data_IF_432742815014
#
_entry.id   IF_432742815014
#
_cell.length_a   1.000
_cell.length_b   1.000
_cell.length_c   1.000
_cell.angle_alpha   90.00
_cell.angle_beta   90.00
_cell.angle_gamma   90.00
#
_symmetry.space_group_name_H-M   'P 1'
#
loop_
_entity.id
_entity.type
_entity.pdbx_description
1 polymer ?
#
# COMPACT_ATOMS: atom_id res chain seq x y z
N UNK A 1 -5.08 8.65 14.40
CA UNK A 1 -5.51 8.58 12.96
C UNK A 1 -6.71 7.81 12.28
N UNK A 2 -7.49 7.05 12.87
CA UNK A 2 -8.78 6.57 12.95
C UNK A 2 -9.45 7.74 12.77
N UNK A 3 -9.80 9.01 13.65
CA UNK A 3 -11.02 10.28 13.78
C UNK A 3 -10.61 10.88 12.99
N UNK A 4 -9.16 11.03 12.02
CA UNK A 4 -9.06 12.14 11.34
C UNK A 4 -8.93 11.53 9.85
N UNK A 5 -9.16 10.17 9.92
CA UNK A 5 -9.48 9.55 8.50
C UNK A 5 -10.93 9.65 8.51
N UNK A 6 -11.87 9.52 9.23
CA UNK A 6 -13.38 9.99 9.36
C UNK A 6 -13.86 11.06 9.34
N UNK A 7 -12.70 12.04 9.78
CA UNK A 7 -13.46 13.44 9.69
C UNK A 7 -12.38 14.19 8.35
N UNK A 8 -12.47 13.20 7.30
CA UNK A 8 -11.03 13.31 6.46
C UNK A 8 -10.05 14.60 6.57
N UNK A 9 -9.58 14.73 7.97
CA UNK A 9 -8.15 15.41 7.83
C UNK A 9 -7.29 14.92 7.37
N UNK A 10 -6.83 15.70 6.88
CA UNK A 10 -5.65 15.02 5.98
C UNK A 10 -4.42 14.32 7.04
N UNK A 11 -4.02 13.32 6.75
CA UNK A 11 -3.30 12.58 7.70
C UNK A 11 -1.58 13.13 8.15
N UNK A 12 -1.31 13.72 7.11
CA UNK A 12 0.06 14.74 7.39
C UNK A 12 -0.40 15.73 8.80
N UNK A 13 -1.42 16.24 8.87
CA UNK A 13 -1.61 16.86 10.25
C UNK A 13 -1.53 15.57 11.35
N UNK A 14 -2.01 14.65 11.39
CA UNK A 14 -1.71 13.92 12.82
C UNK A 14 -0.02 13.52 12.92
N UNK A 15 0.46 13.47 11.95
CA UNK A 15 1.85 12.73 11.47
C UNK A 15 2.28 14.25 11.85
N UNK A 16 2.31 15.24 11.42
CA UNK A 16 2.76 16.65 12.03
C UNK A 16 2.71 17.07 13.50
N UNK A 17 1.87 16.84 14.12
CA UNK A 17 1.32 16.65 15.67
C UNK A 17 2.00 16.22 16.51
N UNK A 18 2.26 14.74 15.94
CA UNK A 18 3.19 13.26 16.68
C UNK A 18 4.56 13.75 16.26
N UNK A 19 4.92 14.56 15.37
CA UNK A 19 6.64 14.89 15.34
C UNK A 19 6.28 16.31 16.15
N UNK A 20 5.68 17.11 16.62
CA UNK A 20 5.53 18.44 17.17
C UNK A 20 5.45 18.13 18.61
N UNK A 21 4.66 17.10 19.01
CA UNK A 21 4.58 16.50 20.63
C UNK A 21 5.64 15.94 20.82
N UNK A 22 6.71 15.13 20.09
CA UNK A 22 7.65 14.46 20.52
C UNK A 22 8.95 15.70 20.31
N UNK A 23 8.90 16.63 19.63
CA UNK A 23 9.90 17.48 19.38
C UNK A 23 9.62 18.25 21.01
N UNK A 24 8.37 18.80 21.53
CA UNK A 24 8.04 18.97 22.57
C UNK A 24 9.01 18.59 24.04
N UNK A 25 8.57 16.97 24.03
CA UNK A 25 9.01 16.55 25.31
C UNK A 25 10.65 16.45 24.95
N UNK A 26 11.02 16.08 23.61
CA UNK A 26 12.25 16.54 23.58
C UNK A 26 12.98 17.79 23.41
N UNK A 27 12.34 18.96 23.73
CA UNK A 27 12.62 20.16 24.32
C UNK A 27 12.69 20.13 26.01
N UNK A 28 11.75 19.76 26.34
CA UNK A 28 11.53 19.72 27.78
C UNK A 28 12.48 19.26 28.59
N UNK A 29 13.08 17.61 27.78
CA UNK A 29 13.95 16.80 28.54
C UNK A 29 14.98 17.62 28.23
N UNK A 30 15.80 18.79 27.51
CA UNK A 30 16.65 19.33 27.13
C UNK A 30 17.46 20.11 28.90
N UNK A 31 15.98 20.44 29.50
CA UNK A 31 16.67 20.77 30.64
C UNK A 31 16.63 19.94 32.14
N UNK A 32 16.19 19.19 31.75
CA UNK A 32 16.79 17.80 32.85
C UNK A 32 17.33 17.20 32.54
N UNK A 33 19.13 17.28 32.69
CA UNK A 33 20.45 16.53 31.97
C UNK A 33 19.87 14.91 32.34
N UNK A 34 19.40 14.95 34.05
CA UNK A 34 19.34 13.89 35.04
C UNK A 34 18.71 12.41 34.29
N UNK A 35 17.60 13.00 33.51
CA UNK A 35 16.76 11.97 33.13
C UNK A 35 17.21 11.51 31.74
N UNK A 36 17.89 11.77 30.94
CA UNK A 36 18.53 11.34 29.60
C UNK A 36 20.14 10.54 30.05
N UNK A 37 20.16 8.93 29.77
CA UNK A 37 21.48 8.42 29.99
C UNK A 37 21.92 8.16 28.47
N UNK A 38 21.81 8.98 27.59
CA UNK A 38 22.33 9.10 26.05
C UNK A 38 22.73 10.03 25.73
N UNK A 39 23.91 10.62 24.32
CA UNK A 39 24.26 11.72 24.16
C UNK A 39 23.58 12.45 23.70
N UNK A 40 23.52 13.91 24.12
CA UNK A 40 22.65 14.59 23.19
C UNK A 40 23.14 14.77 21.45
N UNK A 41 22.16 14.40 21.05
CA UNK A 41 22.32 14.54 19.59
C UNK A 41 21.71 15.66 19.12
N UNK A 42 22.58 17.03 18.59
CA UNK A 42 22.37 18.23 18.21
C UNK A 42 21.38 17.98 16.40
N UNK A 43 20.81 19.01 15.93
CA UNK A 43 20.17 19.03 14.68
C UNK A 43 20.94 18.40 13.73
N UNK A 44 22.49 18.64 13.59
CA UNK A 44 23.21 17.48 12.80
C UNK A 44 23.24 16.33 13.20
N UNK A 45 23.09 15.58 14.40
CA UNK A 45 23.04 14.19 14.83
C UNK A 45 21.97 13.64 14.21
N UNK A 46 20.53 14.14 14.55
CA UNK A 46 19.08 13.60 14.23
C UNK A 46 19.26 13.72 12.86
N UNK A 47 19.71 14.71 11.92
CA UNK A 47 19.77 14.90 10.38
C UNK A 47 20.64 13.69 10.05
N UNK A 48 21.07 13.23 10.60
CA UNK A 48 22.42 12.03 9.99
C UNK A 48 21.73 10.39 10.32
N UNK A 49 21.07 10.86 11.14
CA UNK A 49 20.14 9.55 11.68
C UNK A 49 18.90 9.38 10.91
N UNK A 50 18.40 10.25 9.78
CA UNK A 50 17.03 10.00 9.00
C UNK A 50 17.72 9.15 8.17
N UNK A 51 16.90 8.62 7.49
CA UNK A 51 17.46 7.39 6.50
C UNK A 51 16.64 8.30 5.17
N UNK A 52 17.20 9.11 4.54
CA UNK A 52 17.47 9.92 3.49
C UNK A 52 17.12 9.30 2.13
N UNK A 53 17.49 7.67 1.88
CA UNK A 53 17.43 7.13 1.27
C UNK A 53 15.50 6.79 0.74
N UNK A 54 14.66 6.73 1.50
CA UNK A 54 12.90 6.88 2.04
C UNK A 54 12.96 8.05 1.13
N UNK A 55 13.31 9.03 1.25
CA UNK A 55 12.76 10.12 0.86
C UNK A 55 13.05 9.70 -0.64
N UNK A 56 14.18 9.69 -1.21
CA UNK A 56 14.57 9.39 -2.69
C UNK A 56 13.59 8.19 -3.27
N UNK A 57 13.23 7.13 -2.55
CA UNK A 57 12.98 6.22 -2.90
C UNK A 57 11.13 6.58 -3.51
N UNK A 58 11.11 7.15 -2.11
CA UNK A 58 9.23 8.17 -2.70
C UNK A 58 9.61 8.55 -3.85
N UNK A 59 10.40 9.63 -4.53
CA UNK A 59 10.20 9.90 -5.25
C UNK A 59 10.84 9.31 -6.53
N UNK A 60 11.57 8.26 -6.40
CA UNK A 60 11.40 7.16 -7.54
C UNK A 60 10.60 6.50 -7.87
N UNK A 61 9.48 6.11 -6.69
CA UNK A 61 8.21 5.50 -7.33
C UNK A 61 7.29 6.32 -7.77
N UNK A 62 7.11 7.56 -8.07
CA UNK A 62 6.60 8.96 -8.29
C UNK A 62 6.97 8.55 -10.01
N UNK A 63 8.13 8.69 -10.32
CA UNK A 63 9.02 8.51 -11.64
C UNK A 63 8.63 7.35 -12.46
N UNK A 64 8.63 6.31 -11.66
CA UNK A 64 8.51 4.96 -12.52
C UNK A 64 6.87 5.10 -12.72
N UNK A 65 5.99 5.52 -11.78
CA UNK A 65 4.33 5.00 -12.12
C UNK A 65 4.68 6.21 -13.43
N UNK A 66 4.74 7.49 -13.64
CA UNK A 66 4.83 8.17 -14.96
C UNK A 66 5.45 7.99 -15.63
N UNK A 67 6.56 7.08 -15.43
CA UNK A 67 7.13 6.09 -16.92
C UNK A 67 6.09 5.63 -17.44
N UNK A 68 5.49 4.45 -16.12
CA UNK A 68 4.80 3.29 -16.96
C UNK A 68 3.27 3.95 -17.75
N UNK A 69 2.70 5.47 -17.00
CA UNK A 69 1.70 5.69 -17.34
C UNK A 69 1.75 6.23 -18.93
N UNK A 70 3.17 7.05 -19.28
CA UNK A 70 3.52 7.25 -20.94
C UNK A 70 3.46 5.93 -21.58
N UNK A 71 4.33 4.91 -20.93
CA UNK A 71 3.82 3.60 -21.95
C UNK A 71 2.69 2.91 -22.46
N UNK A 72 1.83 3.47 -21.67
CA UNK A 72 0.09 3.33 -21.75
C UNK A 72 -0.14 2.02 -21.24
N UNK A 73 0.31 1.76 -19.65
CA UNK A 73 -0.14 0.76 -18.59
C UNK A 73 -1.31 1.39 -18.24
N UNK A 74 -1.45 2.74 -17.66
CA UNK A 74 -2.78 3.34 -17.13
C UNK A 74 -4.08 2.71 -17.84
N UNK A 75 -4.16 2.80 -18.92
CA UNK A 75 -5.25 2.39 -19.91
C UNK A 75 -5.21 0.67 -20.30
N UNK A 76 -4.01 -0.19 -20.04
CA UNK A 76 -3.75 -1.44 -19.85
C UNK A 76 -4.52 -1.93 -18.67
N UNK A 77 -4.54 -1.33 -17.74
CA UNK A 77 -4.83 -1.89 -16.50
C UNK A 77 -6.08 -1.16 -15.99
N UNK A 78 -6.96 -0.31 -16.70
CA UNK A 78 -8.09 0.17 -16.55
C UNK A 78 -8.69 -0.57 -17.56
N UNK A 79 -8.38 -1.08 -18.67
CA UNK A 79 -9.28 -1.99 -19.49
C UNK A 79 -9.57 -3.37 -19.46
N UNK A 80 -8.14 -3.99 -18.31
CA UNK A 80 -8.19 -4.97 -17.42
C UNK A 80 -9.18 -4.92 -16.59
N UNK A 81 -9.28 -4.10 -16.02
CA UNK A 81 -10.73 -3.82 -14.55
C UNK A 81 -11.75 -3.90 -15.31
N UNK A 82 -12.15 -2.87 -16.08
CA UNK A 82 -13.66 -2.84 -16.89
C UNK A 82 -13.85 -3.96 -17.24
N UNK A 83 -13.00 -5.23 -17.94
CA UNK A 83 -13.47 -6.43 -18.03
C UNK A 83 -13.55 -7.35 -16.89
N UNK A 84 -13.12 -6.86 -15.81
CA UNK A 84 -13.47 -8.19 -14.71
C UNK A 84 -14.80 -7.37 -14.29
N UNK A 85 -15.38 -6.51 -14.34
CA UNK A 85 -16.97 -6.14 -13.87
C UNK A 85 -17.76 -6.50 -14.86
N UNK A 86 -17.47 -7.24 -15.99
CA UNK A 86 -18.54 -8.25 -16.65
C UNK A 86 -18.95 -9.59 -16.27
N UNK A 87 -17.36 -9.63 -14.96
CA UNK A 87 -17.78 -11.21 -14.72
C UNK A 87 -18.92 -11.52 -13.81
N UNK A 88 -18.91 -12.87 -13.04
CA UNK A 88 -20.01 -13.03 -12.60
C UNK A 88 -19.36 -12.49 -11.07
N UNK A 89 -20.54 -11.78 -10.33
CA UNK A 89 -20.55 -10.73 -8.78
C UNK A 89 -19.03 -11.02 -8.10
N UNK A 90 -19.19 -12.58 -7.70
CA UNK A 90 -17.74 -12.37 -6.61
C UNK A 90 -16.65 -12.63 -7.22
N UNK A 91 -16.73 -12.81 -8.98
CA UNK A 91 -15.11 -12.37 -9.56
C UNK A 91 -14.69 -11.79 -10.06
N UNK A 92 -16.08 -10.13 -10.21
CA UNK A 92 -15.84 -9.37 -10.54
C UNK A 92 -14.99 -8.31 -9.43
N UNK A 93 -14.92 -9.25 -8.38
CA UNK A 93 -14.52 -8.47 -7.00
C UNK A 93 -12.46 -9.19 -6.76
N UNK A 94 -12.51 -10.58 -6.81
CA UNK A 94 -11.64 -11.54 -6.51
C UNK A 94 -10.59 -11.22 -7.82
N UNK A 95 -11.02 -11.30 -9.18
CA UNK A 95 -9.89 -11.06 -10.34
C UNK A 95 -9.17 -9.04 -9.87
N UNK A 96 -9.74 -8.56 -10.03
CA UNK A 96 -9.00 -6.96 -10.20
C UNK A 96 -7.86 -6.99 -8.91
N UNK A 97 -8.69 -8.04 -7.64
CA UNK A 97 -7.56 -8.00 -6.81
C UNK A 97 -6.34 -8.78 -7.24
N UNK A 98 -6.60 -9.87 -7.74
CA UNK A 98 -5.76 -11.07 -8.21
C UNK A 98 -4.71 -10.36 -9.10
N UNK A 99 -4.83 -9.28 -9.95
CA UNK A 99 -4.82 -8.61 -10.80
C UNK A 99 -3.38 -7.43 -10.24
N UNK A 100 -4.26 -7.11 -8.97
CA UNK A 100 -2.95 -5.92 -8.64
C UNK A 100 -2.08 -6.58 -7.46
N UNK A 101 -2.71 -7.96 -6.90
CA UNK A 101 -1.58 -8.96 -6.19
C UNK A 101 -0.69 -9.02 -6.95
N UNK A 102 -0.72 -9.52 -8.14
CA UNK A 102 0.50 -10.03 -9.09
C UNK A 102 1.34 -8.86 -9.10
N UNK A 103 0.43 -7.65 -9.76
CA UNK A 103 1.63 -6.11 -9.80
C UNK A 103 2.33 -5.65 -8.85
N UNK A 104 1.36 -6.05 -7.57
CA UNK A 104 2.09 -5.38 -6.29
C UNK A 104 3.38 -6.55 -6.10
N UNK A 105 3.27 -7.33 -6.19
CA UNK A 105 4.11 -8.89 -6.01
C UNK A 105 5.43 -8.10 -7.08
N UNK A 106 5.30 -7.69 -8.27
CA UNK A 106 6.52 -7.18 -9.50
C UNK A 106 6.88 -6.09 -8.91
N UNK A 107 6.26 -5.14 -8.93
CA UNK A 107 6.80 -3.78 -8.86
C UNK A 107 6.50 -3.29 -7.83
N UNK A 108 6.71 -3.61 -6.74
CA UNK A 108 6.28 -3.21 -5.12
C UNK A 108 4.54 -2.54 -5.01
N UNK A 109 4.33 -2.74 -4.12
CA UNK A 109 2.47 -2.00 -3.35
C UNK A 109 2.70 -0.93 -3.52
N UNK A 110 3.53 0.07 -3.28
CA UNK A 110 3.45 1.78 -3.48
C UNK A 110 3.17 2.15 -5.09
N UNK A 111 4.20 1.78 -6.01
CA UNK A 111 3.85 1.84 -7.13
C UNK A 111 2.36 1.48 -7.81
N UNK A 112 2.19 -0.13 -7.71
CA UNK A 112 1.26 -0.47 -7.76
C UNK A 112 -0.24 -0.04 -7.71
N UNK A 113 0.33 0.39 -6.21
CA UNK A 113 -0.94 1.31 -5.83
C UNK A 113 -1.23 2.59 -6.55
N UNK A 114 -0.43 3.49 -7.08
CA UNK A 114 -0.91 4.72 -7.32
C UNK A 114 -1.23 4.26 -8.87
N UNK A 115 -0.31 3.35 -9.58
CA UNK A 115 -1.00 2.88 -11.03
C UNK A 115 -2.50 2.39 -11.25
N UNK A 116 -2.74 1.73 -9.72
CA UNK A 116 -4.36 0.99 -9.80
C UNK A 116 -4.85 2.03 -9.48
N UNK A 117 -5.22 3.38 -8.90
CA UNK A 117 -5.46 4.09 -8.86
C UNK A 117 -6.03 5.52 -9.42
N UNK A 118 -4.64 5.47 -10.49
CA UNK A 118 -5.20 6.40 -12.00
C UNK A 118 -5.53 5.02 -12.83
N UNK A 119 -5.70 3.76 -12.98
CA UNK A 119 -6.11 3.13 -13.89
C UNK A 119 -8.01 3.10 -13.54
N UNK A 120 -8.18 2.98 -12.21
CA UNK A 120 -9.70 2.88 -11.75
C UNK A 120 -10.25 4.36 -12.29
N UNK A 121 -9.47 5.45 -11.99
CA UNK A 121 -9.64 7.12 -12.33
C UNK A 121 -9.98 6.81 -14.00
N UNK A 122 -9.10 6.19 -14.95
CA UNK A 122 -9.26 6.67 -16.57
C UNK A 122 -10.51 5.32 -16.39
N UNK A 123 -10.65 4.20 -15.99
CA UNK A 123 -11.51 3.29 -16.15
C UNK A 123 -13.32 3.83 -15.85
N UNK A 124 -12.88 4.87 -14.80
CA UNK A 124 -14.34 5.68 -14.56
C UNK A 124 -14.75 6.87 -15.71
N UNK A 125 -13.33 7.51 -16.36
CA UNK A 125 -13.85 8.20 -17.50
C UNK A 125 -13.95 7.76 -18.56
N UNK A 126 -13.14 6.73 -19.13
CA UNK A 126 -13.71 5.72 -20.55
C UNK A 126 -15.49 5.07 -20.72
N UNK A 127 -15.28 4.32 -19.44
CA UNK A 127 -16.66 4.05 -19.32
C UNK A 127 -17.57 4.24 -18.04
N UNK A 128 -18.97 4.85 -18.16
CA UNK A 128 -19.48 5.33 -17.10
C UNK A 128 -19.66 4.55 -16.09
N UNK A 129 -18.88 4.27 -15.52
CA UNK A 129 -19.23 2.96 -13.98
C UNK A 129 -20.15 3.59 -12.55
N UNK A 130 -20.69 3.06 -12.54
CA UNK A 130 -21.09 3.35 -11.36
C UNK A 130 -20.44 3.07 -10.00
N UNK A 131 -20.90 3.54 -8.40
CA UNK A 131 -20.48 3.87 -7.36
C UNK A 131 -19.82 2.78 -7.16
N UNK A 132 -20.66 1.88 -6.96
CA UNK A 132 -20.66 0.33 -6.79
C UNK A 132 -19.53 -0.32 -7.30
N UNK A 133 -19.40 -0.40 -8.55
CA UNK A 133 -18.04 -0.66 -9.31
C UNK A 133 -16.46 0.21 -8.93
N UNK A 134 -16.75 1.44 -8.63
CA UNK A 134 -15.95 2.19 -8.12
C UNK A 134 -14.99 2.02 -6.64
N UNK A 135 -16.65 1.24 -5.87
CA UNK A 135 -16.33 0.91 -4.46
C UNK A 135 -15.46 -0.41 -4.73
N UNK A 136 -15.90 -1.11 -5.28
CA UNK A 136 -15.45 -2.07 -5.53
C UNK A 136 -13.70 -2.73 -6.03
N UNK A 137 -13.70 -1.74 -7.21
CA UNK A 137 -12.26 -1.71 -7.60
C UNK A 137 -11.27 -0.79 -6.68
N UNK A 138 -11.72 -0.07 -6.17
CA UNK A 138 -10.65 0.70 -5.32
C UNK A 138 -10.57 -0.38 -4.00
N UNK A 139 -11.55 -0.83 -3.00
CA UNK A 139 -11.01 -1.73 -2.35
C UNK A 139 -10.32 -3.16 -3.06
N UNK A 140 -10.36 -3.84 -4.48
CA UNK A 140 -9.96 -4.87 -4.40
C UNK A 140 -8.61 -4.44 -5.03
N UNK A 141 -8.10 -3.16 -5.24
CA UNK A 141 -6.72 -2.25 -5.14
C UNK A 141 -6.06 -2.18 -3.69
N UNK A 142 -6.79 -1.77 -2.99
CA UNK A 142 -6.05 -1.85 -1.41
C UNK A 142 -5.87 -3.56 -1.53
N UNK A 143 -6.55 -4.26 -1.52
CA UNK A 143 -6.40 -5.89 -0.84
C UNK A 143 -5.30 -6.06 -1.56
N UNK A 144 -5.26 -6.28 -3.15
CA UNK A 144 -4.28 -6.82 -3.39
C UNK A 144 -2.63 -6.21 -3.67
N UNK A 145 -2.83 -4.66 -2.97
CA UNK A 145 -1.40 -4.10 -2.92
C UNK A 145 -1.09 -4.41 -1.44
N UNK A 146 -1.88 -4.22 -0.60
CA UNK A 146 -1.60 -5.04 0.63
C UNK A 146 -0.84 -6.85 0.69
N UNK A 147 -1.81 -7.01 0.25
CA UNK A 147 -1.31 -8.86 0.35
C UNK A 147 -0.48 -9.76 -0.85
N UNK A 148 0.04 -8.45 -2.12
CA UNK A 148 0.87 -8.91 -3.23
C UNK A 148 1.72 -9.23 -2.73
N UNK A 149 2.70 -8.25 -1.58
CA UNK A 149 3.86 -8.58 -0.88
C UNK A 149 4.39 -10.45 -0.29
N UNK A 150 2.84 -10.53 0.08
CA UNK A 150 3.55 -11.81 0.70
C UNK A 150 3.59 -12.66 -0.31
N UNK A 151 2.95 -12.68 -1.55
CA UNK A 151 3.17 -13.28 -2.79
C UNK A 151 4.89 -13.72 -3.51
N UNK A 152 5.01 -12.53 -3.59
CA UNK A 152 6.99 -12.45 -3.60
C UNK A 152 7.60 -11.79 -3.06
N UNK A 153 9.00 -11.86 -2.68
CA UNK A 153 9.92 -10.85 -1.94
C UNK A 153 9.90 -9.49 -1.95
N UNK A 154 9.72 -9.41 -3.47
CA UNK A 154 10.05 -7.78 -4.07
C UNK A 154 9.11 -7.11 -4.09
N UNK A 155 7.76 -7.43 -3.65
CA UNK A 155 6.77 -6.83 -3.64
C UNK A 155 6.86 -5.84 -2.28
N UNK A 156 7.39 -6.17 -1.64
CA UNK A 156 7.69 -4.84 -0.38
C UNK A 156 9.20 -4.94 -0.08
N UNK A 157 9.66 -3.56 0.31
CA UNK A 157 11.16 -3.78 1.11
C UNK A 157 11.05 -4.05 2.93
N UNK A 158 10.10 -4.24 3.46
CA UNK A 158 9.69 -4.62 4.10
C UNK A 158 10.66 -6.29 4.96
N UNK A 159 9.40 -6.87 3.59
CA UNK A 159 10.02 -8.45 3.32
C UNK A 159 11.45 -8.80 3.19
N UNK A 160 12.41 -7.84 2.02
CA UNK A 160 13.49 -8.18 1.65
C UNK A 160 14.58 -7.40 3.00
N UNK A 161 13.79 -6.50 4.20
CA UNK A 161 14.68 -6.38 5.23
C UNK A 161 14.68 -7.42 6.06
N UNK A 162 13.66 -7.71 6.42
CA UNK A 162 12.76 -9.23 6.64
C UNK A 162 13.80 -10.45 7.13
N UNK A 163 14.23 -10.69 6.03
CA UNK A 163 15.01 -11.66 4.91
C UNK A 163 16.40 -11.61 5.19
N UNK A 164 16.68 -10.28 4.78
CA UNK A 164 18.48 -10.13 5.37
C UNK A 164 18.40 -9.89 6.91
N UNK A 165 17.58 -9.53 7.61
CA UNK A 165 17.38 -9.85 9.36
C UNK A 165 17.43 -11.28 9.35
N UNK A 166 17.10 -12.36 8.50
CA UNK A 166 17.09 -13.43 8.85
C UNK A 166 18.51 -14.25 8.86
N UNK A 167 19.08 -14.05 7.68
CA UNK A 167 20.23 -14.21 6.75
C UNK A 167 21.22 -13.86 8.11
N UNK A 168 20.85 -12.36 8.81
CA UNK A 168 22.24 -12.05 9.68
C UNK A 168 22.33 -12.46 11.02
N UNK A 169 21.03 -13.01 11.26
CA UNK A 169 20.77 -13.89 11.96
C UNK A 169 20.75 -15.69 12.12
N UNK A 170 21.79 -16.15 10.94
CA UNK A 170 21.97 -17.30 10.75
C UNK A 170 21.20 -18.31 9.78
N UNK A 171 19.76 -17.64 9.68
CA UNK A 171 18.94 -18.44 9.03
C UNK A 171 18.17 -18.25 7.79
N UNK A 172 19.18 -18.73 7.11
CA UNK A 172 19.06 -18.54 5.28
C UNK A 172 17.07 -19.30 4.53
N UNK A 173 16.46 -18.27 4.55
CA UNK A 173 15.38 -18.60 3.48
C UNK A 173 15.60 -18.63 2.07
N UNK A 174 15.34 -19.55 1.70
CA UNK A 174 15.39 -20.07 -0.14
C UNK A 174 14.38 -19.03 -0.97
N UNK A 175 14.34 -18.41 -1.63
CA UNK A 175 13.16 -17.85 -2.81
C UNK A 175 12.11 -19.28 -2.96
N UNK A 176 12.30 -20.06 -3.41
CA UNK A 176 11.52 -21.69 -3.25
C UNK A 176 10.84 -21.74 -2.06
N UNK A 177 11.31 -21.80 -0.99
CA UNK A 177 10.77 -22.18 0.76
C UNK A 177 9.87 -21.32 0.73
N UNK A 178 10.31 -19.50 0.28
CA UNK A 178 9.02 -18.65 0.74
C UNK A 178 8.07 -18.91 -0.35
N UNK A 179 8.43 -18.59 -1.86
CA UNK A 179 7.48 -18.89 -2.52
C UNK A 179 6.16 -19.93 -2.23
N UNK A 180 6.86 -21.38 -2.30
CA UNK A 180 5.25 -22.17 -1.10
C UNK A 180 4.80 -21.88 -0.40
N UNK A 181 5.44 -20.83 0.69
CA UNK A 181 4.67 -20.59 1.61
C UNK A 181 3.85 -19.09 1.75
N UNK A 182 4.32 -18.55 0.77
CA UNK A 182 3.89 -16.74 0.74
C UNK A 182 2.97 -16.89 -0.29
N UNK A 183 2.64 -17.89 -1.76
CA UNK A 183 2.04 -17.60 -2.43
C UNK A 183 0.78 -18.46 -2.16
N UNK A 184 0.60 -19.09 -1.78
CA UNK A 184 -0.11 -20.41 -0.98
C UNK A 184 -0.88 -19.46 -0.01
N UNK A 185 -0.32 -18.36 0.96
CA UNK A 185 -0.86 -17.72 1.77
C UNK A 185 -1.75 -16.45 0.99
N UNK A 186 -0.82 -15.85 0.64
CA UNK A 186 -0.87 -14.82 -0.39
C UNK A 186 -2.68 -15.17 -0.71
N UNK A 187 -3.27 -16.39 -1.81
CA UNK A 187 -4.15 -16.47 -2.24
C UNK A 187 -4.84 -16.83 -1.48
N UNK A 188 -4.81 -17.47 -0.63
CA UNK A 188 -5.99 -17.46 0.23
C UNK A 188 -6.42 -16.15 1.19
N UNK A 189 -5.46 -15.40 1.79
CA UNK A 189 -5.72 -14.17 2.43
C UNK A 189 -6.61 -13.08 1.04
N UNK A 190 -5.83 -13.20 -0.43
CA UNK A 190 -6.79 -12.54 -1.35
C UNK A 190 -8.11 -13.26 -1.47
N UNK A 191 -8.14 -14.32 -1.53
CA UNK A 191 -9.92 -14.98 -1.51
C UNK A 191 -10.60 -14.31 -0.61
N UNK A 192 -10.12 -14.77 0.39
CA UNK A 192 -10.81 -14.47 1.90
C UNK A 192 -11.53 -13.36 1.66
N UNK A 193 -10.70 -12.33 1.06
CA UNK A 193 -10.59 -10.82 1.60
C UNK A 193 -11.42 -10.34 0.54
N UNK A 194 -11.49 -10.39 -0.97
CA UNK A 194 -12.34 -10.80 -1.96
C UNK A 194 -13.60 -10.78 -1.32
N UNK A 195 -14.17 -12.33 -0.57
CA UNK A 195 -15.04 -12.83 -0.59
C UNK A 195 -16.01 -11.63 0.84
N UNK A 196 -14.82 -11.36 1.47
CA UNK A 196 -15.70 -10.42 2.61
C UNK A 196 -15.93 -9.38 1.79
N UNK A 197 -15.23 -8.75 1.51
CA UNK A 197 -15.68 -7.77 0.49
C UNK A 197 -16.84 -7.51 -0.54
N UNK A 198 -17.16 -8.85 -1.55
CA UNK A 198 -18.07 -9.20 -1.76
C UNK A 198 -19.55 -9.24 -1.17
N UNK A 199 -19.68 -10.10 0.02
CA UNK A 199 -20.35 -9.80 0.62
C UNK A 199 -20.85 -8.62 1.90
N UNK A 200 -19.90 -7.51 1.92
CA UNK A 200 -20.72 -6.56 1.85
C UNK A 200 -20.95 -5.63 1.08
N UNK A 201 -20.40 -5.78 0.02
CA UNK A 201 -21.25 -5.02 -1.13
C UNK A 201 -22.41 -5.65 -1.64
N UNK A 202 -22.48 -6.57 -0.86
CA UNK A 202 -23.68 -7.61 -2.15
C UNK A 202 -25.06 -7.41 -0.88
N UNK A 203 -24.89 -7.66 0.50
CA UNK A 203 -25.53 -7.57 1.86
C UNK A 203 -25.74 -6.36 2.31
N UNK A 204 -24.80 -5.50 2.89
CA UNK A 204 -24.16 -4.45 3.32
C UNK A 204 -25.00 -3.35 2.39
N UNK A 205 -24.81 -2.94 1.53
CA UNK A 205 -24.56 -1.95 0.41
C UNK A 205 -23.76 -1.34 0.65
N UNK A 206 -22.41 -1.68 0.77
CA UNK A 206 -21.23 -1.08 1.18
C UNK A 206 -20.78 0.11 -0.31
N UNK A 207 -20.96 1.35 0.02
CA UNK A 207 -20.60 2.52 -1.11
C UNK A 207 -19.95 3.66 -1.01
N UNK A 208 -18.82 3.30 -1.52
CA UNK A 208 -17.94 4.92 -1.16
C UNK A 208 -18.80 5.87 -1.90
N UNK A 209 -18.83 6.83 -1.36
CA UNK A 209 -19.00 8.85 -1.60
C UNK A 209 -18.04 8.96 -2.10
N UNK A 210 -17.83 8.61 -3.74
CA UNK A 210 -16.44 9.11 -4.71
C UNK A 210 -17.24 9.84 -5.95
N UNK A 211 -17.05 11.31 -6.43
CA UNK A 211 -17.31 11.58 -7.35
C UNK A 211 -16.27 11.28 -8.24
N UNK A 212 -16.54 10.73 -9.37
CA UNK A 212 -15.37 10.48 -10.34
C UNK A 212 -14.68 11.74 -10.59
#
# INVERSE_FOLDING_TARGET
YVLASLNRLPVSIVICSGTLFLLGIYMVTLNKPSMLKEERKGIKGIAKEINWDILLFMISIFLVVQGLRHTGAVEFFAYLFTKTLSLPQFLSVLAPSMIVTIGASAMNNWPMTILGLLSIKQAANSVSLNSQNLTSLVFSNIIGNNLGPHFFPLGSLAILMWLETMRRKGVTIRLRDYLKVGSVVSILEVTVASLVLWLELAFVNLNLNIQP
#
